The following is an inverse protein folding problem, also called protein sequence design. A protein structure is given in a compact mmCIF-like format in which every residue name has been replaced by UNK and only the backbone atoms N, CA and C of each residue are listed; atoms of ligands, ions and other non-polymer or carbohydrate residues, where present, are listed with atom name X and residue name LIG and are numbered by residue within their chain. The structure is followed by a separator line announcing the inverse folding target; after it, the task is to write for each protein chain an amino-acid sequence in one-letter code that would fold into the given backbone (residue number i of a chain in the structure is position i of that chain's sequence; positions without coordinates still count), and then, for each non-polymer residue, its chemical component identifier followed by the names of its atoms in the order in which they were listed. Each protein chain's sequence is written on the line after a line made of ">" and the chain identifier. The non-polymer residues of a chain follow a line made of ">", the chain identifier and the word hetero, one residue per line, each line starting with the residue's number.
data_IF_021116871345
#
_entry.id   IF_021116871345
#
_cell.length_a   1.000
_cell.length_b   1.000
_cell.length_c   1.000
_cell.angle_alpha   90.00
_cell.angle_beta   90.00
_cell.angle_gamma   90.00
#
_symmetry.space_group_name_H-M   'P 1'
#
loop_
_entity.id
_entity.type
_entity.pdbx_description
1 polymer ?
#
# COMPACT_ATOMS: atom_id res chain seq x y z
N UNK A 1 -8.71 -11.77 -26.33
CA UNK A 1 -8.20 -10.56 -26.38
C UNK A 1 -7.48 -10.36 -25.38
N UNK A 2 -6.28 -10.65 -24.95
CA UNK A 2 -5.57 -10.45 -24.10
C UNK A 2 -5.41 -8.78 -23.99
N UNK A 3 -6.13 -8.73 -22.50
CA UNK A 3 -5.40 -6.87 -22.06
C UNK A 3 -3.78 -6.74 -22.01
N UNK A 4 -3.71 -5.95 -23.14
CA UNK A 4 -2.17 -6.03 -22.83
C UNK A 4 -2.05 -4.59 -21.99
N UNK A 5 -1.92 -5.09 -20.57
CA UNK A 5 -1.59 -4.04 -19.74
C UNK A 5 -0.20 -3.06 -20.42
N UNK A 6 -0.15 -1.85 -20.12
CA UNK A 6 1.12 -1.33 -20.27
C UNK A 6 2.15 -1.45 -19.16
N UNK A 7 3.16 -1.58 -19.00
CA UNK A 7 4.17 -1.95 -18.31
C UNK A 7 4.13 -0.51 -17.37
N UNK A 8 4.69 -0.97 -16.10
CA UNK A 8 4.46 0.31 -15.07
C UNK A 8 5.45 1.45 -15.73
N UNK A 9 5.88 2.40 -14.82
CA UNK A 9 7.16 3.22 -15.29
C UNK A 9 8.25 2.65 -14.82
N UNK A 10 9.73 2.86 -15.14
CA UNK A 10 10.88 2.42 -14.70
C UNK A 10 11.06 2.38 -12.92
N UNK A 11 10.68 2.91 -12.44
CA UNK A 11 10.48 3.05 -11.00
C UNK A 11 9.94 2.32 -10.45
N UNK A 12 8.61 1.99 -10.42
CA UNK A 12 7.63 1.51 -10.22
C UNK A 12 7.58 -0.19 -10.32
N UNK A 13 7.98 -0.63 -11.68
CA UNK A 13 8.47 -2.04 -12.09
C UNK A 13 9.94 -2.26 -11.24
N UNK A 14 10.95 -1.22 -10.98
CA UNK A 14 12.03 -1.11 -10.01
C UNK A 14 11.52 -2.31 -8.52
N UNK A 15 10.80 -1.44 -7.72
CA UNK A 15 10.42 -1.32 -7.01
C UNK A 15 9.55 -2.56 -6.52
N UNK A 16 8.50 -2.86 -7.84
CA UNK A 16 7.91 -4.07 -7.73
C UNK A 16 8.73 -5.34 -7.44
N UNK A 17 9.42 -5.43 -8.17
CA UNK A 17 10.84 -6.64 -8.46
C UNK A 17 11.16 -6.57 -7.27
N UNK A 18 11.70 -5.57 -6.72
CA UNK A 18 12.44 -5.62 -5.46
C UNK A 18 11.24 -5.90 -4.20
N UNK A 19 9.97 -5.83 -4.20
CA UNK A 19 9.20 -6.44 -3.09
C UNK A 19 8.64 -8.03 -3.36
N UNK A 20 8.57 -8.40 -4.52
CA UNK A 20 8.54 -9.53 -5.05
C UNK A 20 9.60 -10.86 -5.06
N UNK A 21 10.82 -9.86 -4.87
CA UNK A 21 11.65 -11.24 -4.71
C UNK A 21 12.70 -10.85 -3.27
N UNK A 22 12.48 -10.11 -2.26
CA UNK A 22 12.77 -9.79 -1.03
C UNK A 22 11.48 -10.22 0.48
N UNK A 23 9.97 -10.51 -0.45
CA UNK A 23 8.86 -10.31 0.59
C UNK A 23 7.95 -11.49 -0.25
N UNK A 24 8.31 -12.61 0.60
CA UNK A 24 7.35 -13.60 -0.41
C UNK A 24 5.80 -13.81 0.29
N UNK A 25 5.63 -13.22 1.28
CA UNK A 25 4.67 -12.92 1.58
C UNK A 25 3.52 -11.92 0.85
N UNK A 26 4.23 -11.31 0.47
CA UNK A 26 3.89 -10.19 -0.83
C UNK A 26 2.46 -10.55 -1.83
N UNK A 27 1.64 -10.46 -1.73
CA UNK A 27 0.77 -10.95 -3.20
C UNK A 27 0.31 -9.77 -4.14
N UNK A 28 0.76 -9.32 -4.92
CA UNK A 28 0.55 -7.84 -5.73
C UNK A 28 -1.10 -8.11 -6.04
N UNK A 29 -1.44 -7.42 -6.19
CA UNK A 29 -3.25 -7.81 -6.35
C UNK A 29 -3.33 -6.74 -7.56
N UNK A 30 -4.50 -7.09 -8.24
CA UNK A 30 -4.70 -6.45 -9.42
C UNK A 30 -5.38 -4.46 -9.51
N UNK A 31 -5.73 -3.97 -7.94
CA UNK A 31 -6.22 -3.29 -7.91
C UNK A 31 -5.94 -1.94 -8.43
N UNK A 32 -4.33 -1.90 -8.48
CA UNK A 32 -3.46 -0.71 -9.05
C UNK A 32 -3.24 -1.26 -10.69
N UNK A 33 -3.88 -1.61 -11.18
CA UNK A 33 -3.58 -2.19 -12.73
C UNK A 33 -3.56 -1.03 -14.01
N UNK A 34 -4.60 -0.27 -13.30
CA UNK A 34 -4.93 0.57 -14.33
C UNK A 34 -3.72 1.71 -14.33
N UNK A 35 -3.10 2.26 -13.30
CA UNK A 35 -2.32 3.23 -12.56
C UNK A 35 -0.60 2.94 -13.36
N UNK A 36 0.29 3.64 -13.77
CA UNK A 36 1.61 3.38 -14.29
C UNK A 36 2.35 3.43 -13.21
N UNK A 37 2.30 4.14 -12.25
CA UNK A 37 3.19 4.47 -11.21
C UNK A 37 2.27 4.30 -9.92
N UNK A 38 1.73 3.33 -10.12
CA UNK A 38 1.33 2.52 -8.44
C UNK A 38 1.21 1.37 -8.36
N UNK A 39 1.50 0.69 -7.00
CA UNK A 39 1.57 -0.79 -6.85
C UNK A 39 0.61 -1.39 -5.34
N UNK A 40 0.14 -2.09 -5.60
CA UNK A 40 -0.96 -2.98 -4.91
C UNK A 40 -0.50 -3.79 -3.90
N UNK A 41 0.33 -4.22 -3.14
CA UNK A 41 0.33 -5.73 -2.15
C UNK A 41 -0.67 -5.64 -1.23
N UNK A 42 -0.66 -7.14 -0.54
CA UNK A 42 -1.77 -7.64 0.37
C UNK A 42 -0.59 -8.86 0.75
N UNK A 43 -1.12 -9.28 2.42
CA UNK A 43 -0.05 -9.74 2.89
C UNK A 43 -0.91 -11.51 2.55
N UNK A 44 -0.35 -12.34 2.56
CA UNK A 44 -0.79 -13.73 2.41
C UNK A 44 -0.89 -14.24 3.92
N UNK A 45 -0.45 -14.10 4.88
CA UNK A 45 -0.41 -14.85 6.09
C UNK A 45 -1.47 -13.53 7.10
N UNK A 46 -1.61 -12.17 6.67
CA UNK A 46 -2.08 -11.34 7.67
C UNK A 46 -3.07 -11.02 6.41
N UNK A 47 -4.17 -11.48 5.97
CA UNK A 47 -5.08 -10.68 4.67
C UNK A 47 -5.58 -9.14 4.96
N UNK A 48 -5.69 -8.81 6.07
CA UNK A 48 -6.49 -7.62 6.95
C UNK A 48 -5.09 -6.12 6.26
N UNK A 49 -4.00 -7.00 6.22
CA UNK A 49 -2.33 -6.20 5.77
C UNK A 49 -2.74 -5.81 4.22
N UNK A 50 -3.30 -4.50 4.00
CA UNK A 50 -2.63 -3.82 2.56
C UNK A 50 -1.85 -2.85 3.03
N UNK A 51 -1.17 -2.47 1.49
CA UNK A 51 -0.88 -1.21 0.77
C UNK A 51 -0.57 -1.14 -0.28
N UNK A 52 -0.74 0.34 -0.43
CA UNK A 52 -0.49 0.82 -1.71
C UNK A 52 0.87 1.53 -1.31
N UNK A 53 1.24 1.78 -2.90
CA UNK A 53 2.56 2.74 -3.24
C UNK A 53 2.16 3.01 -4.13
N UNK A 54 2.41 4.19 -3.86
CA UNK A 54 2.55 5.45 -4.96
C UNK A 54 3.84 6.50 -5.28
N UNK A 55 5.01 6.11 -6.64
CA UNK A 55 5.86 6.59 -7.05
C UNK A 55 5.93 7.98 -7.75
N UNK A 56 4.50 8.63 -8.37
CA UNK A 56 3.90 9.40 -8.13
C UNK A 56 4.11 10.14 -7.87
N UNK A 57 5.77 12.16 -7.76
CA UNK A 57 5.96 12.73 -6.54
C UNK A 57 6.82 13.13 -6.19
N UNK A 58 7.15 13.93 -5.38
CA UNK A 58 8.34 14.55 -4.75
C UNK A 58 9.17 13.42 -4.00
N UNK A 59 8.72 12.29 -3.97
CA UNK A 59 8.66 11.25 -2.88
C UNK A 59 7.77 9.66 -3.19
N UNK A 60 7.75 8.75 -2.78
CA UNK A 60 7.06 8.09 -2.93
C UNK A 60 6.24 7.28 -1.32
N UNK A 61 5.07 7.33 -2.10
CA UNK A 61 4.01 7.85 -0.88
C UNK A 61 3.38 6.18 -0.77
N UNK A 62 3.46 6.04 0.77
CA UNK A 62 2.70 4.82 1.12
C UNK A 62 2.03 4.61 2.05
N UNK A 63 0.74 3.89 1.09
CA UNK A 63 -0.29 4.09 2.17
C UNK A 63 -0.44 2.83 2.99
N UNK A 64 -0.71 2.55 4.26
CA UNK A 64 -1.19 1.65 4.93
C UNK A 64 -2.46 1.24 5.01
N UNK A 65 -3.07 -0.02 4.62
CA UNK A 65 -4.20 0.18 4.86
C UNK A 65 -4.65 -1.37 6.04
N UNK A 66 -5.58 -1.20 7.02
CA UNK A 66 -6.29 -2.58 7.62
C UNK A 66 -7.90 -2.94 7.19
N UNK A 67 -7.82 -4.03 6.11
CA UNK A 67 -8.89 -4.21 5.57
C UNK A 67 -9.59 -5.09 6.77
N UNK A 68 -9.82 -5.31 8.19
CA UNK A 68 -10.64 -5.60 9.32
C UNK A 68 -11.52 -5.04 9.41
N UNK A 69 -12.11 -3.84 9.38
CA UNK A 69 -13.17 -3.11 9.22
C UNK A 69 -14.15 -3.02 7.59
N UNK A 70 -15.00 -3.76 7.65
CA UNK A 70 -15.61 -3.80 5.95
C UNK A 70 -16.61 -2.28 6.40
N UNK A 71 -16.59 -1.47 7.75
CA UNK A 71 -17.44 -0.40 7.68
C UNK A 71 -16.72 0.90 7.22
N UNK A 72 -15.86 0.74 6.86
CA UNK A 72 -15.05 2.07 6.40
C UNK A 72 -14.80 1.93 4.68
N UNK A 73 -15.16 2.66 3.80
CA UNK A 73 -14.65 3.38 2.87
C UNK A 73 -13.19 3.64 2.31
N UNK A 74 -12.46 3.97 3.55
CA UNK A 74 -11.02 4.05 3.28
C UNK A 74 -10.59 3.29 4.44
N UNK A 75 -9.95 2.55 4.31
CA UNK A 75 -8.69 1.53 5.04
C UNK A 75 -7.75 2.07 5.39
N UNK A 76 -7.39 3.02 5.16
CA UNK A 76 -6.02 3.42 5.83
C UNK A 76 -5.77 4.56 6.55
N UNK A 77 -4.80 3.64 7.67
CA UNK A 77 -4.80 3.53 8.94
C UNK A 77 -3.62 4.41 9.40
N UNK A 78 -2.50 4.66 8.49
CA UNK A 78 -1.78 5.23 8.38
C UNK A 78 -1.09 5.72 6.88
N UNK A 79 -0.02 7.10 6.61
CA UNK A 79 0.31 7.23 5.54
C UNK A 79 2.16 7.45 5.80
N UNK A 80 2.94 7.26 4.79
CA UNK A 80 4.04 7.34 5.09
C UNK A 80 5.11 7.98 3.79
N UNK A 81 5.41 8.86 3.87
CA UNK A 81 6.26 9.50 2.65
C UNK A 81 8.10 8.86 2.61
N UNK A 82 9.10 8.42 1.87
CA UNK A 82 10.18 8.35 1.25
C UNK A 82 10.54 8.38 0.42
N UNK A 83 12.12 9.14 0.68
CA UNK A 83 12.49 9.47 -0.65
C UNK A 83 13.52 8.12 -1.57
N UNK A 84 13.92 6.82 -0.88
CA UNK A 84 14.69 5.70 -1.53
C UNK A 84 13.92 4.95 -0.98
N UNK A 85 13.77 3.58 -2.16
CA UNK A 85 13.41 2.59 -2.29
C UNK A 85 13.60 1.02 -1.57
N UNK A 86 14.58 1.07 -1.05
CA UNK A 86 15.14 -0.01 0.22
C UNK A 86 13.98 0.77 1.43
N UNK A 87 13.95 1.75 1.62
CA UNK A 87 13.11 1.97 2.82
C UNK A 87 11.37 1.85 2.87
N UNK A 88 11.10 2.04 1.23
CA UNK A 88 10.06 1.51 0.95
C UNK A 88 10.02 -0.38 1.56
N UNK A 89 10.41 -0.83 0.80
CA UNK A 89 10.77 -2.27 0.96
C UNK A 89 10.73 -2.76 2.53
N UNK A 90 11.64 -2.04 3.15
CA UNK A 90 11.50 -2.16 4.61
C UNK A 90 9.80 -1.83 5.50
N UNK A 91 9.34 -0.94 5.25
CA UNK A 91 8.22 -0.92 5.54
C UNK A 91 7.12 -1.40 5.34
N UNK A 92 6.82 -2.11 3.73
CA UNK A 92 6.20 -2.87 3.34
C UNK A 92 6.92 -4.33 3.79
N UNK A 93 8.17 -4.68 4.29
CA UNK A 93 8.44 -6.03 4.99
C UNK A 93 7.54 -5.75 6.29
N UNK A 94 7.96 -4.73 7.02
CA UNK A 94 7.22 -4.91 8.05
C UNK A 94 5.94 -4.83 8.25
N UNK A 95 5.17 -3.89 7.75
CA UNK A 95 3.87 -4.29 7.58
C UNK A 95 2.92 -5.10 7.52
N UNK A 96 3.46 -5.91 5.93
CA UNK A 96 2.91 -6.94 5.41
C UNK A 96 3.46 -8.50 6.18
N UNK A 97 4.32 -8.18 7.65
CA UNK A 97 4.78 -9.33 8.37
C UNK A 97 4.14 -9.58 9.46
N UNK A 98 2.99 -7.87 9.72
CA UNK A 98 2.17 -7.98 11.09
C UNK A 98 3.16 -7.42 12.19
N UNK A 99 3.97 -6.60 11.69
CA UNK A 99 4.75 -5.63 12.88
C UNK A 99 4.29 -4.30 12.98
N UNK A 100 4.49 -4.06 14.03
CA UNK A 100 4.33 -2.51 14.38
C UNK A 100 5.46 -1.56 13.49
N UNK A 101 5.11 -0.26 12.96
CA UNK A 101 6.17 0.38 12.53
C UNK A 101 6.64 1.82 13.02
N UNK A 102 6.69 1.48 14.69
CA UNK A 102 6.44 1.95 15.59
C UNK A 102 7.82 3.08 15.41
N UNK A 103 9.12 2.69 14.58
CA UNK A 103 10.33 2.89 14.20
C UNK A 103 10.32 4.54 13.53
N UNK A 104 9.62 4.60 12.74
CA UNK A 104 9.17 5.29 11.26
C UNK A 104 8.91 6.70 12.22
N UNK A 105 9.53 7.93 12.05
CA UNK A 105 9.35 8.70 12.85
C UNK A 105 8.72 10.18 11.58
N UNK A 106 7.92 9.72 10.41
CA UNK A 106 7.17 10.60 9.40
C UNK A 106 6.22 9.75 8.99
N UNK A 107 5.68 8.84 10.18
CA UNK A 107 4.33 7.71 10.04
C UNK A 107 3.27 9.06 10.62
N UNK A 108 2.50 9.41 9.32
CA UNK A 108 1.31 10.29 9.78
C UNK A 108 0.52 9.02 9.95
N UNK A 109 -0.64 9.53 10.91
CA UNK A 109 -1.99 8.63 11.88
C UNK A 109 -2.95 9.13 11.54
N UNK A 110 -3.03 10.31 11.52
CA UNK A 110 -3.93 11.32 11.12
C UNK A 110 -5.27 11.19 10.21
N UNK A 111 -5.11 10.26 9.45
CA UNK A 111 -5.90 9.79 8.53
C UNK A 111 -7.68 9.52 9.31
N UNK A 112 -8.32 10.41 8.99
CA UNK A 112 -9.86 10.55 8.95
C UNK A 112 -10.55 9.57 8.37
N UNK A 113 -11.00 8.54 9.37
CA UNK A 113 -12.26 7.56 8.68
C UNK A 113 -13.52 8.04 8.25
N UNK A 114 -13.14 7.25 6.82
CA UNK A 114 -14.55 7.60 6.19
C UNK A 114 -15.30 6.50 6.65
N UNK A 115 -16.78 6.42 7.58
CA UNK A 115 -17.63 5.85 7.20
C UNK A 115 -18.60 5.34 6.52
N UNK A 116 -18.80 3.77 5.76
CA UNK A 116 -19.72 3.49 4.62
C UNK A 116 -21.06 3.75 5.07
N UNK A 117 -21.21 3.96 6.54
CA UNK A 117 -22.70 4.17 7.17
C UNK A 117 -22.24 5.64 7.17
N UNK A 118 -22.88 6.43 6.26
CA UNK A 118 -23.34 7.84 6.55
C UNK A 118 -24.77 7.50 7.34
N UNK A 119 -24.58 7.75 8.80
CA UNK A 119 -26.27 8.07 9.28
C UNK A 119 -26.49 9.23 8.60
N UNK A 120 -27.54 8.35 7.91
CA UNK A 120 -28.50 9.35 7.16
C UNK A 120 -29.35 9.84 8.44
N UNK A 121 -28.94 10.87 8.77
CA UNK A 121 -29.87 11.28 10.03
C UNK A 121 -31.27 12.24 9.27
N UNK A 122 -32.24 10.93 9.47
CA UNK A 122 -33.53 11.66 9.18
C UNK A 122 -34.50 13.21 10.30
#
# INVERSE_FOLDING_TARGET
>A
MTLRTEPKDDITETLRQMIGDIIPIAYETDRAEACLSTLSFQSINYPERHIWIDTDGDGIAIDLEDWQDQREWDNAVARITVEATAEVVDIVKTWLSGEKLDNYSNLNKDYKRVNKIATISN
#
